data_IF_188042622032
#
_entry.id   IF_188042622032
#
_cell.length_a   1.000
_cell.length_b   1.000
_cell.length_c   1.000
_cell.angle_alpha   90.00
_cell.angle_beta   90.00
_cell.angle_gamma   90.00
#
_symmetry.space_group_name_H-M   'P 1'
#
loop_
_entity.id
_entity.type
_entity.pdbx_description
1 polymer ?
#
# COMPACT_ATOMS: atom_id res chain seq x y z
N UNK A 1 32.97 -18.62 -47.55
CA UNK A 1 32.64 -20.27 -48.25
C UNK A 1 32.84 -21.22 -47.20
N UNK A 2 31.93 -21.75 -46.28
CA UNK A 2 31.77 -22.83 -46.35
C UNK A 2 30.51 -23.03 -45.46
N UNK A 3 29.56 -23.56 -45.84
CA UNK A 3 27.45 -23.56 -45.27
C UNK A 3 27.57 -24.58 -44.24
N UNK A 4 27.12 -24.89 -43.14
CA UNK A 4 25.81 -26.32 -43.19
C UNK A 4 25.00 -25.54 -42.11
N UNK A 5 24.04 -25.84 -42.30
CA UNK A 5 22.53 -25.95 -41.57
C UNK A 5 22.13 -27.19 -40.71
N UNK A 6 21.45 -27.53 -39.98
CA UNK A 6 20.20 -26.82 -39.18
C UNK A 6 20.39 -27.06 -37.91
N UNK A 7 19.41 -27.51 -36.59
CA UNK A 7 18.48 -27.86 -36.18
C UNK A 7 17.96 -27.44 -35.22
N UNK A 8 16.35 -27.32 -35.61
CA UNK A 8 15.14 -26.88 -34.55
C UNK A 8 15.10 -28.15 -33.68
N UNK A 9 15.26 -27.75 -32.50
CA UNK A 9 15.43 -29.12 -31.26
C UNK A 9 14.52 -28.07 -29.99
N UNK A 10 13.33 -28.65 -30.01
CA UNK A 10 12.67 -28.36 -28.59
C UNK A 10 12.20 -26.75 -27.61
N UNK A 11 10.95 -26.75 -27.99
CA UNK A 11 10.26 -25.81 -26.93
C UNK A 11 10.22 -26.66 -25.89
N UNK A 12 10.77 -25.51 -24.64
CA UNK A 12 10.22 -25.80 -23.42
C UNK A 12 9.68 -25.12 -22.38
N UNK A 13 8.35 -24.82 -22.59
CA UNK A 13 7.76 -24.66 -21.57
C UNK A 13 8.70 -24.31 -19.96
N UNK A 14 8.50 -23.40 -19.26
CA UNK A 14 8.58 -23.27 -17.47
C UNK A 14 8.65 -22.66 -17.21
N UNK A 15 7.82 -21.85 -16.64
CA UNK A 15 7.67 -21.25 -15.26
C UNK A 15 8.74 -20.87 -14.33
N UNK A 16 9.18 -19.76 -13.98
CA UNK A 16 9.79 -19.58 -12.88
C UNK A 16 8.89 -18.90 -11.90
N UNK A 17 8.50 -19.84 -11.46
CA UNK A 17 7.65 -19.31 -9.88
C UNK A 17 9.01 -19.69 -8.75
N UNK A 18 9.10 -18.90 -7.92
CA UNK A 18 9.35 -19.24 -6.48
C UNK A 18 11.00 -19.11 -6.46
N UNK A 19 12.07 -18.29 -5.95
CA UNK A 19 13.27 -17.72 -5.34
C UNK A 19 13.00 -16.28 -4.65
N UNK A 20 12.88 -16.23 -3.08
CA UNK A 20 13.72 -16.57 -1.79
C UNK A 20 13.48 -16.21 -0.41
N UNK A 21 12.50 -17.17 0.26
CA UNK A 21 13.72 -18.05 1.24
C UNK A 21 13.60 -16.76 1.84
N UNK A 22 13.39 -17.24 3.22
CA UNK A 22 13.76 -16.10 4.78
C UNK A 22 15.17 -16.70 5.30
N UNK A 23 15.54 -15.37 5.77
CA UNK A 23 16.90 -15.44 6.57
C UNK A 23 16.44 -15.28 7.92
N UNK A 24 16.00 -15.88 9.16
CA UNK A 24 16.33 -15.29 10.88
C UNK A 24 17.73 -15.63 11.27
N UNK A 25 18.31 -14.34 11.75
CA UNK A 25 18.19 -14.06 12.77
C UNK A 25 20.16 -13.30 13.09
N UNK A 26 19.23 -11.62 13.66
CA UNK A 26 20.29 -10.60 13.91
C UNK A 26 19.35 -9.84 15.19
N UNK A 27 19.66 -10.24 15.96
CA UNK A 27 18.66 -9.67 17.25
C UNK A 27 19.72 -8.09 17.23
N UNK A 28 18.71 -6.73 17.03
CA UNK A 28 19.51 -5.57 17.10
C UNK A 28 18.11 -4.99 17.13
N UNK A 29 17.35 -4.06 18.68
CA UNK A 29 16.75 -3.40 18.91
C UNK A 29 15.18 -3.06 17.92
N UNK A 30 13.97 -4.18 18.69
CA UNK A 30 13.45 -3.70 17.77
C UNK A 30 12.62 -2.43 18.08
N UNK A 31 12.74 -1.53 17.34
CA UNK A 31 11.58 -0.08 17.50
C UNK A 31 10.40 -0.49 16.55
N UNK A 32 9.47 -1.12 16.89
CA UNK A 32 8.54 -1.46 15.87
C UNK A 32 7.48 -0.41 15.73
N UNK A 33 8.16 0.31 14.29
CA UNK A 33 7.79 1.49 13.81
C UNK A 33 6.15 0.52 13.21
N UNK A 34 5.21 0.40 13.84
CA UNK A 34 4.13 0.04 12.94
C UNK A 34 3.77 0.78 11.67
N UNK A 35 4.25 0.07 10.69
CA UNK A 35 4.27 0.53 9.45
C UNK A 35 2.58 0.10 9.12
N UNK A 36 1.35 1.09 9.53
CA UNK A 36 0.46 1.73 8.91
C UNK A 36 0.36 0.77 7.66
N UNK A 37 -0.25 -0.03 7.28
CA UNK A 37 -0.76 -0.58 6.23
C UNK A 37 -1.53 0.28 5.15
N UNK A 38 -1.26 0.93 4.30
CA UNK A 38 -2.08 1.78 3.92
C UNK A 38 -3.58 0.47 2.85
N UNK A 39 -4.40 0.56 3.83
CA UNK A 39 -5.69 -0.41 2.78
C UNK A 39 -6.78 0.80 3.01
N UNK A 40 -7.91 0.16 2.38
CA UNK A 40 -9.00 1.02 2.42
C UNK A 40 -9.24 0.81 3.57
N UNK A 41 -10.43 2.04 3.98
CA UNK A 41 -11.58 1.54 5.09
C UNK A 41 -12.05 0.53 5.27
N UNK A 42 -12.09 -0.49 5.76
CA UNK A 42 -13.21 -1.11 5.69
C UNK A 42 -14.52 -0.63 6.91
N UNK A 43 -15.97 -1.35 6.33
CA UNK A 43 -16.81 -1.06 7.46
C UNK A 43 -17.32 -1.35 8.47
N UNK A 44 -17.46 -1.15 9.26
CA UNK A 44 -17.03 -1.61 10.86
C UNK A 44 -16.05 -1.76 11.73
N UNK A 45 -14.79 -1.29 11.15
CA UNK A 45 -13.85 -1.21 11.51
C UNK A 45 -13.87 0.18 12.35
N UNK A 46 -12.84 0.36 13.25
CA UNK A 46 -12.43 1.86 13.81
C UNK A 46 -11.90 2.53 12.45
N UNK A 47 -12.43 4.62 12.35
CA UNK A 47 -12.49 4.92 11.58
C UNK A 47 -10.31 5.40 11.60
N UNK A 48 -9.70 5.53 10.64
CA UNK A 48 -8.53 6.12 10.63
C UNK A 48 -7.92 6.97 11.64
N UNK A 49 -6.96 6.92 12.51
CA UNK A 49 -6.65 8.00 13.18
C UNK A 49 -5.81 9.49 12.35
N UNK A 50 -7.02 10.35 12.11
CA UNK A 50 -6.07 11.67 11.84
C UNK A 50 -5.96 12.74 12.44
N UNK A 51 -4.86 14.03 12.23
CA UNK A 51 -4.69 15.21 11.94
C UNK A 51 -4.55 16.21 11.22
N UNK A 52 -5.23 17.19 10.92
CA UNK A 52 -5.76 17.80 9.38
C UNK A 52 -5.37 19.18 10.11
N UNK A 53 -4.17 19.87 9.38
CA UNK A 53 -5.41 21.29 9.83
C UNK A 53 -6.23 21.51 8.57
N UNK A 54 -7.29 22.25 9.24
CA UNK A 54 -8.38 22.65 9.01
C UNK A 54 -8.49 24.12 8.82
N UNK A 55 -9.62 24.65 7.68
CA UNK A 55 -9.86 26.25 7.78
C UNK A 55 -10.27 26.78 8.79
N UNK A 56 -9.87 25.94 9.98
CA UNK A 56 -11.14 26.04 11.57
C UNK A 56 -9.44 25.85 12.60
N UNK A 57 -8.38 25.65 11.99
CA UNK A 57 -7.39 25.03 13.18
C UNK A 57 -6.86 24.11 12.48
N UNK A 58 -6.19 23.31 13.37
CA UNK A 58 -5.72 22.16 13.67
C UNK A 58 -6.94 20.90 14.18
N UNK A 59 -7.31 20.23 13.91
CA UNK A 59 -8.38 19.11 14.06
C UNK A 59 -7.72 17.46 14.05
N UNK A 60 -8.32 17.03 14.99
CA UNK A 60 -7.89 15.26 15.13
C UNK A 60 -9.09 14.56 15.11
N UNK A 61 -9.28 13.22 14.72
CA UNK A 61 -10.44 12.04 14.80
C UNK A 61 -10.88 12.37 16.50
N UNK A 62 -10.23 12.58 16.89
CA UNK A 62 -10.66 12.74 18.92
C UNK A 62 -11.61 13.75 19.25
N UNK A 63 -11.77 15.08 18.48
CA UNK A 63 -12.28 16.14 18.09
C UNK A 63 -14.14 15.96 18.17
N UNK A 64 -14.18 15.09 17.45
CA UNK A 64 -15.57 15.40 17.37
C UNK A 64 -16.04 13.26 17.96
N UNK A 65 -15.56 13.65 18.99
CA UNK A 65 -16.16 12.03 19.87
C UNK A 65 -17.73 12.44 20.29
N UNK A 66 -18.62 11.46 20.35
CA UNK A 66 -20.06 11.67 20.73
C UNK A 66 -20.84 12.01 19.22
N UNK A 67 -20.58 12.71 17.88
CA UNK A 67 -21.46 12.64 17.21
C UNK A 67 -20.33 12.41 15.91
N UNK A 68 -21.88 11.73 14.76
CA UNK A 68 -21.54 11.23 13.41
C UNK A 68 -20.63 12.49 12.97
N UNK A 69 -19.75 11.71 12.12
CA UNK A 69 -18.72 12.87 11.27
C UNK A 69 -18.59 12.00 9.99
N UNK A 70 -18.91 12.68 9.36
CA UNK A 70 -18.37 12.04 7.39
C UNK A 70 -17.49 13.39 6.81
N UNK A 71 -16.83 12.52 6.31
CA UNK A 71 -15.51 12.54 6.01
C UNK A 71 -15.47 12.49 4.11
N UNK A 72 -15.68 13.78 3.17
CA UNK A 72 -15.70 13.83 2.15
C UNK A 72 -14.28 14.55 1.34
N UNK A 73 -13.76 14.08 -0.02
CA UNK A 73 -12.80 15.07 -0.58
C UNK A 73 -13.47 15.42 -2.07
N UNK A 74 -13.10 16.41 -2.50
CA UNK A 74 -13.04 16.96 -3.71
C UNK A 74 -11.89 17.15 -4.91
N UNK A 75 -11.94 16.72 -6.36
CA UNK A 75 -10.59 16.61 -6.47
C UNK A 75 -9.24 17.70 -7.03
N UNK A 76 -9.88 19.02 -6.43
CA UNK A 76 -9.30 20.24 -6.78
C UNK A 76 -10.37 21.69 -6.29
N UNK A 77 -9.80 22.32 -5.82
CA UNK A 77 -10.80 24.09 -5.04
C UNK A 77 -10.80 24.88 -6.46
N UNK A 78 -12.32 25.35 -6.57
CA UNK A 78 -12.54 26.10 -7.71
C UNK A 78 -12.75 25.03 -9.46
N UNK A 79 -13.02 24.08 -9.15
CA UNK A 79 -13.18 23.20 -10.43
C UNK A 79 -15.18 22.90 -10.47
N UNK A 80 -15.57 23.14 -11.32
CA UNK A 80 -16.77 22.31 -11.54
C UNK A 80 -16.88 20.67 -11.44
N UNK A 81 -18.50 20.20 -10.87
CA UNK A 81 -18.51 19.20 -10.32
C UNK A 81 -18.78 18.44 -11.97
#
# INVERSE_FOLDING_TARGET
MNESKPNNFEELSNNNSNQNQVNLSNEGLQQEDEVERVCLPEIGSPAPKFTAMTTFGRRSLTDYRGSWLVFFSHPGDFTPV
#
